data_IF_675074457881
#
_entry.id   IF_675074457881
#
_cell.length_a   1.000
_cell.length_b   1.000
_cell.length_c   1.000
_cell.angle_alpha   90.00
_cell.angle_beta   90.00
_cell.angle_gamma   90.00
#
_symmetry.space_group_name_H-M   'P 1'
#
loop_
_entity.id
_entity.type
_entity.pdbx_description
1 polymer ?
#
# COMPACT_ATOMS: atom_id res chain seq x y z
N UNK A 1 -15.55 1.16 -1.17
CA UNK A 1 -14.38 -0.27 -0.98
C UNK A 1 -14.69 -0.42 0.37
N UNK A 2 -13.95 -1.30 0.65
CA UNK A 2 -13.19 -1.86 1.91
C UNK A 2 -11.75 -1.84 1.98
N UNK A 3 -11.38 -1.88 2.88
CA UNK A 3 -9.97 -1.94 3.56
C UNK A 3 -9.84 -3.30 4.83
N UNK A 4 -8.85 -4.17 4.63
CA UNK A 4 -8.62 -5.03 5.97
C UNK A 4 -7.65 -4.50 6.04
N UNK A 5 -7.14 -3.68 7.37
CA UNK A 5 -5.49 -3.75 7.84
C UNK A 5 -4.98 -3.93 8.94
N UNK A 6 -3.71 -4.11 8.95
CA UNK A 6 -3.00 -4.22 10.34
C UNK A 6 -1.35 -3.52 10.48
N UNK A 7 -1.18 -2.66 11.19
CA UNK A 7 -0.01 -2.12 11.44
C UNK A 7 1.28 -3.05 11.93
N UNK A 8 1.98 -2.17 10.80
CA UNK A 8 3.43 -2.92 10.69
C UNK A 8 4.76 -2.07 11.10
N UNK A 9 5.80 -2.21 11.24
CA UNK A 9 7.25 -2.05 11.18
C UNK A 9 7.59 -1.15 9.95
N UNK A 10 8.25 -0.45 9.46
CA UNK A 10 9.32 0.03 8.29
C UNK A 10 10.76 0.29 8.73
N UNK A 11 11.42 -0.77 7.77
CA UNK A 11 13.00 -0.28 8.27
C UNK A 11 13.72 0.94 8.17
N UNK A 12 14.36 1.08 8.84
CA UNK A 12 14.88 2.55 9.30
C UNK A 12 13.92 3.34 9.89
N UNK A 13 12.53 2.71 10.82
CA UNK A 13 12.03 4.18 11.10
C UNK A 13 11.71 3.50 12.17
N UNK A 14 10.93 4.00 13.79
CA UNK A 14 10.55 4.11 14.96
C UNK A 14 8.90 4.30 14.81
N UNK A 15 8.60 2.99 15.40
CA UNK A 15 6.87 3.37 15.17
C UNK A 15 6.35 2.65 14.57
N UNK A 16 5.10 2.45 14.62
CA UNK A 16 4.20 1.22 13.34
C UNK A 16 3.25 2.46 12.85
N UNK A 17 2.99 2.15 11.42
CA UNK A 17 1.77 2.38 10.65
C UNK A 17 1.30 1.49 9.75
N UNK A 18 -0.16 2.22 9.62
CA UNK A 18 -0.99 1.05 8.99
C UNK A 18 -0.60 0.69 7.50
N UNK A 19 -0.81 -0.93 7.10
CA UNK A 19 -0.76 -1.51 5.99
C UNK A 19 -1.90 -2.13 5.55
N UNK A 20 -2.58 -1.70 4.39
CA UNK A 20 -3.79 -2.55 3.79
C UNK A 20 -3.20 -4.17 3.46
N UNK A 21 -3.64 -4.88 4.05
CA UNK A 21 -3.76 -6.34 4.04
C UNK A 21 -4.80 -6.85 2.51
N UNK A 22 -5.70 -6.42 2.95
CA UNK A 22 -6.69 -7.13 1.81
C UNK A 22 -7.65 -5.68 1.54
N UNK A 23 -8.14 -5.51 0.25
CA UNK A 23 -9.18 -4.61 -0.49
C UNK A 23 -9.75 -4.92 -1.35
N UNK A 24 -11.63 -4.83 -1.04
CA UNK A 24 -12.41 -4.68 -1.96
C UNK A 24 -13.03 -3.09 -2.67
N UNK A 25 -13.42 -3.94 -3.84
CA UNK A 25 -14.31 -2.27 -4.39
C UNK A 25 -13.66 -1.45 -4.79
N UNK A 26 -12.52 -1.37 -4.83
CA UNK A 26 -11.40 -0.39 -5.61
C UNK A 26 -10.03 -0.49 -6.36
N UNK A 27 -9.58 0.22 -7.11
CA UNK A 27 -8.19 -0.10 -6.90
C UNK A 27 -7.11 0.22 -5.53
N UNK A 28 -6.20 -0.47 -5.54
CA UNK A 28 -5.91 -0.52 -4.15
C UNK A 28 -4.39 0.44 -4.81
N UNK A 29 -3.72 0.30 -5.94
CA UNK A 29 -2.20 1.24 -6.35
C UNK A 29 -2.38 1.74 -7.73
N UNK A 30 -2.16 2.65 -7.43
CA UNK A 30 -2.72 3.62 -8.89
C UNK A 30 -1.53 3.43 -9.64
N UNK A 31 -1.25 3.05 -10.81
CA UNK A 31 -0.22 3.15 -11.89
C UNK A 31 -0.14 4.65 -12.36
N UNK A 32 0.92 5.41 -12.12
CA UNK A 32 1.35 6.83 -12.46
C UNK A 32 2.21 6.50 -13.89
N UNK A 33 2.59 5.57 -14.10
CA UNK A 33 3.66 5.72 -14.95
C UNK A 33 3.00 6.07 -16.41
N UNK A 34 3.70 6.86 -17.08
CA UNK A 34 3.14 7.40 -18.36
C UNK A 34 2.44 9.06 -18.14
N UNK A 35 1.86 9.00 -16.92
CA UNK A 35 1.22 10.46 -17.00
C UNK A 35 2.50 11.73 -17.00
N UNK A 36 2.14 12.80 -17.09
CA UNK A 36 3.22 13.87 -16.90
C UNK A 36 3.33 14.60 -16.01
N UNK A 37 3.78 14.92 -14.96
CA UNK A 37 3.87 15.95 -13.71
C UNK A 37 3.75 17.55 -14.73
N UNK A 38 4.04 18.34 -13.60
CA UNK A 38 3.78 19.86 -13.63
C UNK A 38 4.67 20.33 -14.87
N UNK A 39 5.83 19.85 -14.95
CA UNK A 39 6.81 20.43 -16.06
C UNK A 39 6.46 19.74 -17.30
N UNK A 40 5.55 18.91 -17.41
CA UNK A 40 5.28 18.01 -18.80
C UNK A 40 6.16 16.70 -18.85
N UNK A 41 6.95 16.70 -17.86
CA UNK A 41 8.06 15.09 -17.89
C UNK A 41 7.17 14.03 -17.82
N UNK A 42 7.63 12.78 -18.23
CA UNK A 42 7.02 11.52 -17.91
C UNK A 42 7.09 10.88 -16.66
N UNK A 43 6.42 10.62 -15.65
CA UNK A 43 6.73 9.57 -14.65
C UNK A 43 6.60 8.48 -15.13
N UNK A 44 7.99 7.94 -14.74
CA UNK A 44 9.22 6.65 -15.02
C UNK A 44 8.65 5.30 -14.02
N UNK A 45 8.14 5.79 -12.74
CA UNK A 45 8.53 4.39 -11.42
C UNK A 45 7.37 5.16 -10.93
N UNK A 46 6.82 5.64 -10.64
CA UNK A 46 5.46 6.05 -9.13
C UNK A 46 4.39 5.02 -9.55
N UNK A 47 4.42 4.65 -8.94
CA UNK A 47 3.15 3.81 -8.22
C UNK A 47 2.69 4.33 -6.79
N UNK A 48 1.20 4.75 -6.73
CA UNK A 48 1.22 5.51 -5.58
C UNK A 48 -0.02 3.90 -5.01
N UNK A 49 0.38 3.35 -3.71
CA UNK A 49 -0.45 2.92 -2.77
C UNK A 49 -1.33 3.57 -2.01
N UNK A 50 -2.37 4.05 -2.46
CA UNK A 50 -3.79 4.14 -2.42
C UNK A 50 -4.51 3.54 -0.99
N UNK A 51 -4.48 2.33 -1.01
CA UNK A 51 -5.10 1.27 0.13
C UNK A 51 -3.86 1.85 1.50
N UNK A 52 -2.65 1.37 1.13
CA UNK A 52 -1.70 2.15 2.28
C UNK A 52 -1.36 3.43 2.70
N UNK A 53 -1.94 4.21 1.98
CA UNK A 53 -2.05 5.25 2.74
C UNK A 53 -3.52 5.77 3.36
N UNK A 54 -4.68 5.46 2.94
CA UNK A 54 -6.11 5.04 3.24
C UNK A 54 -5.64 4.51 5.29
N UNK A 55 -4.81 3.41 4.86
CA UNK A 55 -5.69 3.01 6.08
C UNK A 55 -4.37 3.46 6.89
N UNK A 56 -2.78 3.81 6.54
CA UNK A 56 -1.98 4.47 7.42
C UNK A 56 -3.14 6.04 8.15
N UNK A 57 -3.82 6.49 7.48
CA UNK A 57 -4.21 7.48 8.00
C UNK A 57 -5.96 7.05 9.08
N UNK A 58 -6.28 5.83 8.60
CA UNK A 58 -6.97 5.55 9.79
C UNK A 58 -6.67 5.10 10.75
N UNK A 59 -4.99 4.90 11.09
CA UNK A 59 -4.65 4.17 12.15
C UNK A 59 -4.35 5.52 13.27
N UNK A 60 -4.33 6.52 12.55
CA UNK A 60 -4.21 7.89 13.91
C UNK A 60 -5.69 7.62 14.57
N UNK A 61 -6.75 7.04 14.09
CA UNK A 61 -7.92 7.21 14.82
C UNK A 61 -8.47 5.91 15.45
N UNK A 62 -7.67 4.79 14.93
CA UNK A 62 -8.00 3.38 15.47
C UNK A 62 -7.27 3.02 16.53
N UNK A 63 -5.94 4.23 16.75
CA UNK A 63 -5.54 3.27 17.40
C UNK A 63 -4.67 1.90 17.61
N UNK A 64 -3.39 2.04 18.42
CA UNK A 64 -2.42 0.73 18.62
C UNK A 64 -3.42 -0.22 19.71
N UNK A 65 -4.18 0.18 20.86
CA UNK A 65 -4.35 0.32 21.85
C UNK A 65 -5.44 -0.38 22.37
N UNK A 66 -5.98 0.19 23.60
CA UNK A 66 -7.29 0.10 23.83
C UNK A 66 -8.54 1.31 23.59
N UNK A 67 -8.27 1.93 22.80
CA UNK A 67 -9.16 3.22 22.18
C UNK A 67 -10.44 2.48 22.00
N UNK A 68 -10.13 1.23 21.22
CA UNK A 68 -11.66 0.41 20.89
C UNK A 68 -12.39 1.22 19.50
N UNK A 69 -11.53 1.92 18.64
CA UNK A 69 -12.11 1.97 17.73
C UNK A 69 -11.47 1.42 15.95
N UNK A 70 -12.36 -0.05 15.93
CA UNK A 70 -11.90 -1.05 15.24
C UNK A 70 -12.15 -0.44 13.53
N UNK A 71 -12.92 0.20 13.55
CA UNK A 71 -13.84 0.68 11.97
C UNK A 71 -13.99 2.33 11.87
N UNK A 72 -12.78 2.63 10.54
CA UNK A 72 -13.12 4.19 10.43
C UNK A 72 -13.38 4.07 9.30
N UNK A 73 -14.47 5.03 8.71
CA UNK A 73 -15.20 5.65 7.51
C UNK A 73 -14.78 6.75 7.00
N UNK A 74 -13.67 6.36 5.87
CA UNK A 74 -13.11 7.48 5.11
C UNK A 74 -14.41 7.99 4.18
N UNK A 75 -14.93 9.19 3.61
CA UNK A 75 -15.83 9.50 2.93
C UNK A 75 -14.61 10.46 1.73
N UNK A 76 -15.33 10.35 0.63
CA UNK A 76 -15.01 11.38 -0.44
C UNK A 76 -13.33 11.36 -0.76
N UNK A 77 -13.10 9.40 -0.38
CA UNK A 77 -11.36 9.24 -0.63
C UNK A 77 -11.63 9.29 -2.74
N UNK A 78 -10.19 9.54 -2.73
CA UNK A 78 -9.85 9.94 -4.50
C UNK A 78 -9.70 8.30 -4.44
N UNK A 79 -10.54 7.87 -5.07
CA UNK A 79 -10.34 6.41 -5.40
C UNK A 79 -11.08 5.69 -6.66
N UNK A 80 -10.91 5.14 -7.56
CA UNK A 80 -11.62 4.31 -8.18
C UNK A 80 -12.50 2.83 -8.31
N UNK A 81 -13.31 2.82 -8.06
CA UNK A 81 -14.30 1.74 -8.43
C UNK A 81 -14.04 0.64 -9.09
N UNK A 82 -13.96 -0.79 -8.53
CA UNK A 82 -13.79 -1.62 -9.27
C UNK A 82 -14.43 -2.70 -8.88
N UNK A 83 -15.15 -3.86 -9.72
CA UNK A 83 -15.26 -5.16 -8.83
C UNK A 83 -14.10 -6.50 -8.94
N UNK A 84 -13.60 -5.83 -9.41
CA UNK A 84 -11.63 -7.08 -9.84
C UNK A 84 -11.37 -7.37 -8.40
N UNK A 85 -11.07 -8.17 -8.11
CA UNK A 85 -10.16 -8.51 -7.00
C UNK A 85 -8.37 -8.20 -7.47
N UNK A 86 -7.83 -7.37 -6.98
CA UNK A 86 -6.71 -6.68 -6.90
C UNK A 86 -6.22 -6.44 -5.74
N UNK A 87 -5.82 -7.11 -4.81
CA UNK A 87 -5.35 -7.63 -3.64
C UNK A 87 -3.84 -7.99 -3.69
N UNK A 88 -4.20 -9.06 -4.30
CA UNK A 88 -2.58 -9.38 -5.14
C UNK A 88 -2.02 -8.30 -5.72
N UNK A 89 -2.73 -7.13 -5.89
CA UNK A 89 -1.43 -6.27 -7.17
C UNK A 89 -0.75 -5.11 -5.70
N UNK A 90 -1.01 -5.54 -4.96
CA UNK A 90 -0.94 -5.08 -3.58
C UNK A 90 0.60 -5.14 -3.49
N UNK A 91 1.16 -6.07 -3.54
CA UNK A 91 2.43 -6.95 -2.91
C UNK A 91 3.65 -7.31 -4.38
N UNK A 92 4.64 -7.18 -4.30
CA UNK A 92 5.75 -7.83 -4.95
C UNK A 92 6.48 -8.92 -4.61
N UNK A 93 7.15 -9.63 -5.32
CA UNK A 93 7.53 -10.84 -5.00
C UNK A 93 9.04 -10.70 -4.62
N UNK A 94 9.67 -11.51 -3.11
CA UNK A 94 10.59 -11.24 -2.97
C UNK A 94 11.70 -11.10 -3.26
N UNK A 95 11.92 -11.87 -4.87
CA UNK A 95 13.08 -11.25 -5.75
C UNK A 95 12.99 -9.42 -5.99
N UNK A 96 12.07 -9.08 -6.21
CA UNK A 96 12.03 -7.56 -6.80
C UNK A 96 12.32 -6.57 -5.40
N UNK A 97 12.14 -7.39 -4.32
CA UNK A 97 12.02 -6.82 -2.92
C UNK A 97 13.62 -6.43 -2.18
N UNK A 98 13.84 -5.13 -2.73
CA UNK A 98 15.25 -4.66 -1.88
C UNK A 98 15.64 -5.37 -1.07
N UNK A 99 14.69 -5.27 0.07
CA UNK A 99 14.79 -5.92 1.49
C UNK A 99 14.77 -7.70 1.44
N UNK A 100 13.97 -8.21 0.97
CA UNK A 100 14.61 -9.26 1.02
C UNK A 100 14.77 -10.33 -0.09
N UNK A 101 15.11 -9.34 -1.36
CA UNK A 101 16.33 -10.20 -2.20
C UNK A 101 17.56 -11.06 -1.72
N UNK A 102 17.80 -9.89 -0.56
CA UNK A 102 19.02 -9.87 -0.30
C UNK A 102 19.15 -11.15 1.09
N UNK A 103 17.95 -11.78 1.27
CA UNK A 103 18.21 -12.99 2.22
C UNK A 103 18.29 -14.71 0.93
N UNK A 104 17.50 -14.45 -0.17
CA UNK A 104 17.05 -15.26 -1.29
C UNK A 104 18.75 -16.02 -1.56
N UNK A 105 18.39 -17.23 -1.81
CA UNK A 105 20.12 -17.79 -2.13
C UNK A 105 20.41 -17.07 -3.33
N UNK A 106 21.59 -17.05 -3.14
CA UNK A 106 22.22 -16.63 -4.84
C UNK A 106 22.38 -17.59 -5.80
N UNK A 107 21.30 -18.50 -6.88
CA UNK A 107 21.58 -19.33 -7.48
C UNK A 107 22.87 -18.68 -8.65
N UNK A 108 24.00 -20.09 -8.31
CA UNK A 108 25.36 -19.55 -9.43
C UNK A 108 24.53 -19.53 -11.14
N UNK A 109 23.56 -19.73 -11.37
CA UNK A 109 23.06 -19.54 -12.84
C UNK A 109 22.73 -18.05 -13.19
N UNK A 110 22.28 -17.42 -12.72
CA UNK A 110 21.56 -15.88 -12.89
C UNK A 110 22.74 -15.04 -13.67
#
# INVERSE_FOLDING_TARGET
>A
GVIVGDSRVQPLRRGTSGLALGVAGFVPVIDDRGRKDLFGREMKMTRRAIADNLMSAAEILSGEVDEKVPIVLVRNAPIILTEEDLTDTMSISPKECMYFSTFLPVNEDD
#
